data_IF_573611890518
#
_entry.id   IF_573611890518
#
_cell.length_a   1.000
_cell.length_b   1.000
_cell.length_c   1.000
_cell.angle_alpha   90.00
_cell.angle_beta   90.00
_cell.angle_gamma   90.00
#
_symmetry.space_group_name_H-M   'P 1'
#
loop_
_entity.id
_entity.type
_entity.pdbx_description
1 polymer ?
#
# COMPACT_ATOMS: atom_id res chain seq x y z
N UNK A 1 13.29 -3.55 -4.83
CA UNK A 1 13.29 -4.79 -4.50
C UNK A 1 14.28 -5.42 -4.53
N UNK A 2 14.54 -6.08 -3.53
CA UNK A 2 15.54 -7.04 -3.77
C UNK A 2 15.05 -8.55 -4.33
N UNK A 3 16.51 -9.36 -4.76
CA UNK A 3 16.15 -10.65 -5.86
C UNK A 3 15.36 -11.12 -5.19
N UNK A 4 14.32 -12.27 -6.13
CA UNK A 4 12.98 -13.25 -5.53
C UNK A 4 13.40 -13.90 -4.70
N UNK A 5 14.97 -14.76 -4.51
CA UNK A 5 15.30 -15.52 -3.95
C UNK A 5 15.50 -15.34 -2.70
N UNK A 6 15.69 -14.17 -2.03
CA UNK A 6 16.02 -13.67 -0.96
C UNK A 6 14.15 -13.61 -0.27
N UNK A 7 13.55 -13.95 -0.77
CA UNK A 7 12.13 -13.80 0.08
C UNK A 7 11.85 -15.28 0.28
N UNK A 8 10.84 -16.01 1.24
CA UNK A 8 10.74 -17.06 1.73
C UNK A 8 9.94 -18.09 0.82
N UNK A 9 8.90 -16.71 0.17
CA UNK A 9 8.00 -17.38 -0.81
C UNK A 9 7.54 -16.05 -1.44
N UNK A 10 7.02 -16.61 -2.81
CA UNK A 10 6.63 -15.22 -3.87
C UNK A 10 5.29 -14.74 -3.24
N UNK A 11 4.52 -15.36 -2.26
CA UNK A 11 3.17 -14.07 -1.84
C UNK A 11 4.17 -12.94 -0.54
N UNK A 12 4.95 -13.46 -0.09
CA UNK A 12 5.35 -12.27 0.55
C UNK A 12 6.51 -11.50 -0.21
N UNK A 13 7.34 -11.84 -1.30
CA UNK A 13 7.44 -11.00 -2.51
C UNK A 13 6.53 -10.02 -2.95
N UNK A 14 4.97 -10.74 -3.62
CA UNK A 14 4.54 -9.90 -4.16
C UNK A 14 3.85 -8.77 -2.87
N UNK A 15 3.36 -9.37 -2.02
CA UNK A 15 3.26 -8.45 -0.53
C UNK A 15 3.67 -7.06 -0.64
N UNK A 16 5.45 -7.17 -0.77
CA UNK A 16 5.96 -5.95 -0.58
C UNK A 16 6.47 -5.54 -1.27
N UNK A 17 6.16 -6.35 -2.59
CA UNK A 17 6.33 -5.11 -4.14
C UNK A 17 5.13 -4.12 -4.09
N UNK A 18 3.50 -5.12 -3.76
CA UNK A 18 2.81 -4.22 -4.05
C UNK A 18 2.60 -3.11 -2.67
N UNK A 19 3.25 -3.25 -1.64
CA UNK A 19 3.55 -2.03 -0.72
C UNK A 19 4.37 -0.80 -1.33
N UNK A 20 5.42 -1.35 -2.11
CA UNK A 20 6.08 -0.21 -3.03
C UNK A 20 5.81 0.68 -3.67
N UNK A 21 5.04 -0.40 -4.79
CA UNK A 21 4.07 -0.09 -6.19
C UNK A 21 2.67 1.21 -5.72
N UNK A 22 2.30 0.61 -4.17
CA UNK A 22 1.57 1.67 -3.54
C UNK A 22 2.00 2.64 -3.27
N UNK A 23 3.49 3.04 -2.92
CA UNK A 23 4.54 4.37 -2.91
C UNK A 23 4.46 5.26 -4.03
N UNK A 24 4.98 4.30 -5.21
CA UNK A 24 4.93 4.32 -6.42
C UNK A 24 3.84 5.55 -7.21
N UNK A 25 2.51 5.56 -6.63
CA UNK A 25 1.36 6.21 -6.89
C UNK A 25 1.54 7.69 -6.65
N UNK A 26 2.13 8.09 -5.62
CA UNK A 26 2.04 9.18 -4.66
C UNK A 26 2.97 10.64 -5.83
N UNK A 27 3.64 10.84 -5.99
CA UNK A 27 4.11 11.61 -6.69
C UNK A 27 2.86 12.73 -7.52
N UNK A 28 3.17 13.95 -7.86
CA UNK A 28 2.15 14.72 -8.23
C UNK A 28 1.96 14.11 -9.72
N UNK A 29 2.42 13.62 -10.69
CA UNK A 29 1.78 13.31 -11.77
C UNK A 29 1.28 12.12 -11.87
N UNK A 30 0.79 11.31 -10.55
CA UNK A 30 -0.24 10.70 -10.39
C UNK A 30 -1.42 10.96 -9.56
N UNK A 31 -1.15 10.61 -8.37
CA UNK A 31 -2.05 11.05 -7.50
C UNK A 31 -1.54 11.98 -6.38
N UNK A 32 -0.84 12.29 -6.19
CA UNK A 32 0.05 13.80 -5.89
C UNK A 32 -0.56 13.70 -4.21
N UNK A 33 0.03 12.83 -3.88
CA UNK A 33 0.48 12.67 -2.30
C UNK A 33 1.75 13.30 -2.01
N UNK A 34 1.60 14.20 -0.89
CA UNK A 34 3.13 15.15 -1.03
C UNK A 34 3.94 14.48 -0.02
N UNK A 35 5.09 13.79 -0.77
CA UNK A 35 6.14 13.27 0.46
C UNK A 35 7.38 14.35 0.77
N UNK A 36 7.09 15.76 0.54
CA UNK A 36 8.08 16.17 0.64
C UNK A 36 8.88 16.38 2.22
N UNK A 37 8.33 15.49 3.54
CA UNK A 37 8.38 15.88 4.49
C UNK A 37 8.51 14.46 5.21
N UNK A 38 8.06 13.44 4.35
CA UNK A 38 8.12 11.70 4.55
C UNK A 38 9.51 11.56 5.61
N UNK A 39 10.72 12.14 4.91
CA UNK A 39 11.88 11.46 5.63
C UNK A 39 12.10 12.48 7.17
N UNK A 40 11.47 13.94 7.18
CA UNK A 40 11.76 14.67 8.34
C UNK A 40 10.39 14.34 9.06
N UNK A 41 9.48 14.28 9.19
CA UNK A 41 8.86 13.81 10.14
C UNK A 41 7.57 12.51 10.12
N UNK A 42 8.25 11.85 11.50
CA UNK A 42 7.34 10.89 11.64
C UNK A 42 5.90 10.48 11.56
N UNK A 43 4.79 11.63 11.59
CA UNK A 43 3.72 11.44 11.40
C UNK A 43 3.07 11.50 10.83
N UNK A 44 4.25 12.21 9.54
CA UNK A 44 4.01 12.49 7.68
C UNK A 44 4.42 10.72 7.23
N UNK A 45 5.44 10.02 7.95
CA UNK A 45 5.64 8.88 7.29
C UNK A 45 5.02 8.23 7.88
N UNK A 46 4.40 8.06 8.98
CA UNK A 46 3.60 7.08 9.30
C UNK A 46 1.86 7.31 8.55
N UNK A 47 1.71 8.20 8.10
CA UNK A 47 0.22 8.24 7.49
C UNK A 47 0.61 7.78 6.05
N UNK A 48 1.49 8.04 5.76
CA UNK A 48 2.07 7.77 4.06
C UNK A 48 2.18 5.76 4.11
N UNK A 49 2.92 4.95 5.01
CA UNK A 49 3.16 3.45 5.28
C UNK A 49 2.12 3.19 5.64
N UNK A 50 0.76 3.90 6.53
CA UNK A 50 -0.49 3.28 6.70
C UNK A 50 -1.06 3.38 4.93
N UNK A 51 -1.41 4.26 4.47
CA UNK A 51 -1.52 4.14 2.39
C UNK A 51 -0.82 3.03 2.61
N UNK A 52 0.36 2.96 2.35
CA UNK A 52 0.94 1.83 1.36
C UNK A 52 0.81 0.40 1.55
N UNK A 53 0.25 0.10 3.27
CA UNK A 53 0.01 -1.35 3.88
C UNK A 53 -1.46 -1.54 3.47
N UNK A 54 -2.25 -0.40 3.78
CA UNK A 54 -3.59 -0.79 3.31
C UNK A 54 -4.04 -0.88 1.58
N UNK A 55 -2.84 -0.41 0.72
CA UNK A 55 -2.87 -0.49 -0.38
C UNK A 55 -2.23 -1.92 -0.69
N UNK A 56 -1.45 -2.29 -0.13
CA UNK A 56 -1.00 -3.80 -0.46
C UNK A 56 -1.65 -5.00 -0.06
N UNK A 57 -2.42 -4.70 1.12
CA UNK A 57 -3.66 -5.35 1.29
C UNK A 57 -4.57 -5.63 0.50
N UNK A 58 -5.19 -4.38 -0.16
CA UNK A 58 -6.13 -4.25 -1.26
C UNK A 58 -5.93 -5.25 -2.68
N UNK A 59 -4.11 -4.73 -3.03
CA UNK A 59 -3.72 -5.42 -4.33
C UNK A 59 -3.72 -7.03 -3.85
N UNK A 60 -3.34 -7.24 -2.95
CA UNK A 60 -2.78 -8.64 -2.65
C UNK A 60 -4.30 -9.13 -3.16
N UNK A 61 -5.74 -8.59 -1.91
CA UNK A 61 -6.53 -9.12 -2.51
C UNK A 61 -7.10 -9.13 -3.44
N UNK A 62 -6.81 -8.45 -4.43
CA UNK A 62 -7.47 -8.86 -6.30
C UNK A 62 -6.98 -8.91 -6.84
N UNK A 63 -5.37 -9.80 -6.49
CA UNK A 63 -4.65 -10.37 -7.16
C UNK A 63 -5.00 -11.65 -6.80
N UNK A 64 -5.86 -12.25 -5.48
CA UNK A 64 -5.75 -13.96 -4.92
C UNK A 64 -4.63 -14.05 -3.97
N UNK A 65 -3.69 -13.09 -3.44
CA UNK A 65 -2.31 -13.09 -3.20
C UNK A 65 -2.66 -13.42 -1.54
N UNK A 66 -2.61 -14.18 -0.51
CA UNK A 66 -2.53 -14.70 0.68
C UNK A 66 -0.88 -14.65 0.91
N UNK A 67 -0.45 -13.45 1.61
CA UNK A 67 0.42 -13.77 2.45
C UNK A 67 0.80 -13.94 3.73
N UNK A 68 1.29 -15.08 3.95
CA UNK A 68 1.54 -15.84 5.04
C UNK A 68 2.50 -14.73 6.18
N UNK A 69 1.39 -14.02 6.87
CA UNK A 69 1.65 -13.19 7.95
C UNK A 69 2.20 -13.85 9.10
N UNK A 70 3.39 -14.07 9.14
CA UNK A 70 4.20 -14.57 10.16
C UNK A 70 3.89 -13.17 11.42
N UNK A 71 3.68 -13.21 12.69
CA UNK A 71 4.18 -12.22 13.71
C UNK A 71 5.66 -11.94 13.36
N UNK A 72 5.97 -10.65 13.13
CA UNK A 72 7.31 -10.26 13.02
C UNK A 72 7.51 -9.07 14.36
N UNK A 73 8.41 -9.30 15.07
CA UNK A 73 8.89 -8.62 16.07
C UNK A 73 8.33 -6.80 15.67
N UNK A 74 9.19 -6.54 14.13
CA UNK A 74 9.71 -5.32 14.32
C UNK A 74 8.18 -4.45 13.77
N UNK A 75 7.41 -5.66 13.20
CA UNK A 75 5.44 -5.07 13.16
C UNK A 75 5.13 -4.46 14.18
N UNK A 76 5.41 -4.46 15.28
CA UNK A 76 5.09 -4.21 16.77
C UNK A 76 5.69 -2.16 17.18
N UNK A 77 6.61 -2.22 15.82
CA UNK A 77 7.20 -0.86 16.17
C UNK A 77 6.07 0.22 15.33
N UNK A 78 5.54 -0.38 13.82
CA UNK A 78 4.83 0.19 13.16
C UNK A 78 3.20 0.43 13.24
N UNK A 79 3.08 -0.56 14.17
CA UNK A 79 1.69 -0.93 15.01
C UNK A 79 1.74 0.01 16.23
N UNK A 80 2.46 0.49 16.47
CA UNK A 80 2.52 1.50 17.85
C UNK A 80 2.40 3.08 17.21
N UNK A 81 3.08 3.02 16.20
CA UNK A 81 2.64 4.32 15.52
C UNK A 81 1.10 5.04 14.79
N UNK A 82 0.84 3.71 14.08
CA UNK A 82 -0.40 3.84 13.67
C UNK A 82 -1.79 4.09 14.93
N UNK A 83 -1.06 2.99 15.75
CA UNK A 83 -2.02 3.35 17.36
C UNK A 83 -2.36 4.86 17.52
N UNK A 84 -1.07 5.24 17.92
CA UNK A 84 -1.25 6.97 17.76
C UNK A 84 -1.75 7.71 16.98
N UNK A 85 -1.35 7.64 15.50
CA UNK A 85 -2.32 8.54 14.46
C UNK A 85 -3.96 7.79 14.95
N UNK A 86 -4.47 6.68 14.67
CA UNK A 86 -5.54 6.15 15.29
C UNK A 86 -6.23 6.61 16.03
N UNK A 87 -5.71 6.95 17.25
CA UNK A 87 -6.09 7.25 18.67
C UNK A 87 -6.29 9.08 18.57
N UNK A 88 -5.68 9.59 17.61
CA UNK A 88 -5.69 10.85 17.81
C UNK A 88 -6.53 11.50 17.02
N UNK A 89 -7.05 10.82 15.26
CA UNK A 89 -7.66 11.07 14.55
C UNK A 89 -8.55 9.87 13.84
N UNK A 90 -9.73 9.36 14.64
CA UNK A 90 -10.26 8.25 14.01
C UNK A 90 -11.01 8.42 12.64
N UNK A 91 -10.94 9.65 11.83
CA UNK A 91 -11.21 9.64 10.56
C UNK A 91 -9.68 8.97 9.98
N UNK A 92 -8.59 9.23 10.17
CA UNK A 92 -7.44 8.87 9.60
C UNK A 92 -7.73 7.53 8.84
N UNK A 93 -8.01 6.51 9.62
CA UNK A 93 -7.80 4.94 8.90
C UNK A 93 -9.09 5.45 7.48
N UNK A 94 -10.01 5.72 7.53
CA UNK A 94 -10.48 5.72 6.37
C UNK A 94 -10.31 6.84 5.38
N UNK A 95 -9.36 7.82 5.30
CA UNK A 95 -8.91 9.07 4.55
C UNK A 95 -7.47 7.93 3.85
N UNK A 96 -6.80 7.34 4.74
CA UNK A 96 -5.79 6.30 4.58
C UNK A 96 -6.26 5.39 3.23
N UNK A 97 -7.43 4.53 3.75
CA UNK A 97 -7.83 3.69 2.98
C UNK A 97 -8.45 4.04 1.78
N UNK A 98 -9.01 5.50 1.95
CA UNK A 98 -9.24 5.96 0.68
C UNK A 98 -8.41 6.46 -0.35
N UNK A 99 -7.15 6.99 -0.12
CA UNK A 99 -5.77 7.07 -0.63
C UNK A 99 -5.63 5.78 -1.27
N UNK A 100 -5.68 4.30 -0.29
CA UNK A 100 -4.79 3.17 -0.63
C UNK A 100 -6.05 2.42 -2.03
N UNK A 101 -7.65 2.94 -1.73
CA UNK A 101 -8.17 2.31 -3.15
C UNK A 101 -8.27 3.26 -3.94
N UNK A 102 -7.54 4.70 -3.94
CA UNK A 102 -7.33 5.21 -5.34
C UNK A 102 -5.99 5.25 -5.96
N UNK A 103 -5.18 4.44 -5.01
CA UNK A 103 -3.89 3.74 -5.23
C UNK A 103 -4.17 2.36 -6.13
N UNK A 104 -4.65 1.82 -5.85
CA UNK A 104 -5.18 0.21 -6.34
C UNK A 104 -5.85 0.70 -7.64
N UNK A 105 -6.68 0.92 -7.81
CA UNK A 105 -7.30 1.77 -8.66
C UNK A 105 -6.54 2.77 -10.14
N UNK A 106 -6.17 3.14 -9.55
CA UNK A 106 -4.82 3.34 -10.95
C UNK A 106 -3.74 2.49 -11.43
N UNK A 107 -3.17 1.54 -10.33
CA UNK A 107 -2.87 0.44 -10.91
C UNK A 107 -3.25 -0.50 -12.01
N UNK A 108 -4.44 -0.50 -11.54
CA UNK A 108 -5.05 -1.38 -12.57
C UNK A 108 -5.47 -0.65 -13.53
N UNK A 109 -5.74 0.91 -13.65
CA UNK A 109 -5.86 1.07 -14.54
C UNK A 109 -4.83 1.45 -16.03
N UNK A 110 -3.70 1.10 -15.14
CA UNK A 110 -2.57 0.95 -15.85
C UNK A 110 -2.33 -0.49 -16.47
N UNK A 111 -2.91 -1.14 -16.04
CA UNK A 111 -3.01 -2.67 -17.03
C UNK A 111 -3.73 -2.51 -18.40
N UNK A 112 -3.38 -3.35 -19.72
CA UNK A 112 -3.78 -3.88 -20.51
C UNK A 112 -5.31 -4.03 -20.31
N UNK A 113 -5.81 -3.50 -21.05
CA UNK A 113 -7.62 -3.93 -21.35
C UNK A 113 -7.36 -5.38 -21.69
N UNK A 114 -8.20 -6.10 -20.76
CA UNK A 114 -8.05 -7.02 -21.41
C UNK A 114 -8.91 -7.22 -22.59
N UNK A 115 -9.17 -8.16 -23.39
CA UNK A 115 -10.21 -8.43 -24.44
C UNK A 115 -11.86 -8.80 -24.27
N UNK A 116 -11.83 -8.99 -22.73
CA UNK A 116 -13.45 -9.08 -22.86
C UNK A 116 -14.07 -8.05 -22.26
N UNK A 117 -13.80 -6.81 -21.48
CA UNK A 117 -14.31 -5.86 -21.59
C UNK A 117 -14.89 -5.07 -22.43
N UNK A 118 -14.29 -5.13 -23.92
CA UNK A 118 -14.98 -4.35 -24.85
C UNK A 118 -16.57 -4.92 -25.08
N UNK A 119 -16.64 -6.07 -24.63
CA UNK A 119 -18.15 -6.67 -25.03
C UNK A 119 -19.54 -6.20 -24.31
N UNK A 120 -18.81 -5.35 -22.97
CA UNK A 120 -20.09 -5.18 -21.98
C UNK A 120 -20.54 -3.74 -21.78
N UNK A 121 -19.43 -3.09 -22.74
CA UNK A 121 -19.98 -1.53 -22.64
C UNK A 121 -20.34 -0.69 -23.48
#
# INVERSE_FOLDING_TARGET
MPPFESFKNAASYYAILSHEVTHFTAPAHRLGRDLSRYAKDKSERAREELIAELGSCFLCADLGIVPELEPRPDHASYLDSWLKVLSDDRRAIFQAAAHAQRAVSFLHSLQPETAGERLAA
#
